data_IF_943062283521
#
_entry.id   IF_943062283521
#
_cell.length_a   1.000
_cell.length_b   1.000
_cell.length_c   1.000
_cell.angle_alpha   90.00
_cell.angle_beta   90.00
_cell.angle_gamma   90.00
#
_symmetry.space_group_name_H-M   'P 1'
#
loop_
_entity.id
_entity.type
_entity.pdbx_description
1 polymer ?
#
# COMPACT_ATOMS: atom_id res chain seq x y z
N UNK A 1 -2.47 7.17 -3.66
CA UNK A 1 -3.51 5.71 -3.60
C UNK A 1 -4.96 6.66 -4.25
N UNK A 2 -5.30 8.22 -4.60
CA UNK A 2 -6.03 8.46 -5.08
C UNK A 2 -6.57 8.46 -6.74
N UNK A 3 -5.29 7.86 -7.49
CA UNK A 3 -5.27 7.79 -8.81
C UNK A 3 -5.54 6.17 -8.62
N UNK A 4 -5.26 5.27 -8.01
CA UNK A 4 -5.30 4.01 -8.16
C UNK A 4 -6.78 3.50 -7.55
N UNK A 5 -7.78 4.52 -6.81
CA UNK A 5 -8.91 4.28 -6.44
C UNK A 5 -9.81 4.90 -7.85
N UNK A 6 -9.07 5.84 -8.44
CA UNK A 6 -10.44 6.55 -9.40
C UNK A 6 -10.32 5.70 -10.58
N UNK A 7 -9.11 4.77 -10.84
CA UNK A 7 -9.08 3.90 -11.93
C UNK A 7 -10.12 2.51 -11.67
N UNK A 8 -10.59 2.47 -10.20
CA UNK A 8 -11.45 1.06 -9.86
C UNK A 8 -12.79 2.04 -9.79
N UNK A 9 -12.93 3.15 -9.26
CA UNK A 9 -14.46 4.07 -9.03
C UNK A 9 -14.77 4.02 -10.72
N UNK A 10 -13.78 4.27 -12.20
CA UNK A 10 -14.32 4.48 -13.10
C UNK A 10 -14.51 3.18 -14.05
N UNK A 11 -14.00 2.09 -12.99
CA UNK A 11 -14.90 0.65 -13.59
C UNK A 11 -16.41 0.26 -13.07
N UNK A 12 -16.66 1.18 -11.98
CA UNK A 12 -18.20 1.10 -11.28
C UNK A 12 -19.30 1.81 -12.00
N UNK A 13 -19.86 0.88 -13.01
CA UNK A 13 -21.14 1.41 -13.69
C UNK A 13 -21.85 2.36 -13.41
N UNK A 14 -22.63 3.13 -13.20
CA UNK A 14 -23.90 4.07 -12.80
C UNK A 14 -24.91 3.55 -12.67
N UNK A 15 -25.06 2.27 -13.60
CA UNK A 15 -26.07 0.79 -13.05
C UNK A 15 -26.53 0.44 -11.42
N UNK A 16 -25.40 0.00 -11.14
CA UNK A 16 -25.52 -0.03 -9.63
C UNK A 16 -25.94 0.98 -8.73
N UNK A 17 -25.74 2.15 -9.28
CA UNK A 17 -26.10 3.12 -8.26
C UNK A 17 -28.34 3.40 -8.53
N UNK A 18 -27.97 3.78 -10.07
CA UNK A 18 -29.55 3.76 -10.61
C UNK A 18 -30.50 2.16 -9.88
N UNK A 19 -30.04 0.98 -9.92
CA UNK A 19 -30.91 0.08 -9.72
C UNK A 19 -30.57 0.07 -7.79
N UNK A 20 -29.55 0.38 -7.07
CA UNK A 20 -29.66 0.19 -6.08
C UNK A 20 -31.35 1.49 -5.02
N UNK A 21 -31.00 2.36 -5.91
CA UNK A 21 -32.06 3.69 -6.04
C UNK A 21 -33.37 3.05 -6.06
N UNK A 22 -33.89 2.45 -7.29
CA UNK A 22 -35.11 1.96 -7.28
C UNK A 22 -35.17 0.71 -6.84
N UNK A 23 -34.18 0.04 -5.69
CA UNK A 23 -34.57 -1.19 -4.66
C UNK A 23 -34.83 0.18 -3.16
N UNK A 24 -35.11 1.37 -3.30
CA UNK A 24 -35.19 1.76 -2.33
C UNK A 24 -34.15 2.56 -1.42
N UNK A 25 -32.63 2.11 -1.72
CA UNK A 25 -31.93 2.72 -0.97
C UNK A 25 -31.64 4.09 -1.20
N UNK A 26 -31.07 4.74 0.06
CA UNK A 26 -30.57 6.10 0.00
C UNK A 26 -29.46 6.23 -1.15
N UNK A 27 -28.92 7.31 -1.04
CA UNK A 27 -27.60 7.55 -1.97
C UNK A 27 -26.58 7.23 -1.09
N UNK A 28 -26.30 7.49 0.29
CA UNK A 28 -25.89 6.81 0.87
C UNK A 28 -25.44 5.56 1.69
N UNK A 29 -26.58 5.20 1.66
CA UNK A 29 -26.80 3.28 1.55
C UNK A 29 -26.47 2.79 0.58
N UNK A 30 -26.87 3.00 -0.65
CA UNK A 30 -25.96 2.38 -2.21
C UNK A 30 -24.32 2.76 -2.03
N UNK A 31 -24.25 3.94 -1.54
CA UNK A 31 -22.54 3.63 -1.38
C UNK A 31 -22.16 2.89 -1.01
N UNK A 32 -22.69 2.78 0.82
CA UNK A 32 -21.81 1.68 1.76
C UNK A 32 -21.88 0.19 1.14
N UNK A 33 -23.03 0.15 0.77
CA UNK A 33 -23.08 -1.44 0.08
C UNK A 33 -23.28 -1.75 -0.77
N UNK A 34 -22.75 -0.84 -1.79
CA UNK A 34 -22.74 -1.14 -3.41
C UNK A 34 -21.11 -0.70 -3.63
N UNK A 35 -20.94 0.58 -3.72
CA UNK A 35 -19.50 1.18 -4.15
C UNK A 35 -18.63 0.51 -3.89
N UNK A 36 -18.17 1.15 -2.02
CA UNK A 36 -17.60 0.65 -1.43
C UNK A 36 -17.01 -0.57 -1.09
N UNK A 37 -17.91 -1.76 -1.27
CA UNK A 37 -17.45 -3.22 -1.48
C UNK A 37 -16.74 -3.48 -2.69
N UNK A 38 -17.11 -2.99 -3.16
CA UNK A 38 -16.72 -3.08 -4.90
C UNK A 38 -15.35 -2.04 -4.97
N UNK A 39 -14.98 -0.97 -4.33
CA UNK A 39 -13.79 -0.22 -4.61
C UNK A 39 -12.86 -0.83 -3.46
N UNK A 40 -13.07 -2.07 -2.70
CA UNK A 40 -12.25 -2.76 -1.68
C UNK A 40 -11.05 -3.57 -2.44
N UNK A 41 -11.20 -4.16 -3.67
CA UNK A 41 -10.12 -4.55 -4.39
C UNK A 41 -9.16 -3.70 -4.93
N UNK A 42 -9.41 -2.33 -5.40
CA UNK A 42 -8.81 -1.31 -5.77
C UNK A 42 -8.02 -0.58 -4.66
N UNK A 43 -8.70 -0.25 -3.46
CA UNK A 43 -7.99 0.08 -2.46
C UNK A 43 -6.59 -1.05 -1.89
N UNK A 44 -6.72 -1.95 -2.13
CA UNK A 44 -5.72 -2.87 -2.07
C UNK A 44 -4.96 -3.10 -2.74
N UNK A 45 -5.04 -3.01 -3.77
CA UNK A 45 -4.14 -2.80 -5.11
C UNK A 45 -3.05 -1.48 -4.93
N UNK A 46 -4.01 -0.45 -4.65
CA UNK A 46 -3.47 0.45 -4.13
C UNK A 46 -2.71 0.87 -3.06
N UNK A 47 -2.97 0.19 -1.82
CA UNK A 47 -2.04 -0.15 -1.03
C UNK A 47 -0.91 -0.52 -0.94
N UNK A 48 -0.33 -1.65 -1.83
CA UNK A 48 0.65 -2.28 -2.46
C UNK A 48 1.57 -1.62 -3.01
N UNK A 49 0.93 -0.78 -4.09
CA UNK A 49 1.61 0.07 -4.91
C UNK A 49 2.49 1.26 -4.01
N UNK A 50 1.52 2.10 -2.94
CA UNK A 50 2.01 2.70 -2.17
C UNK A 50 3.03 2.20 -1.31
N UNK A 51 2.73 1.11 -0.68
CA UNK A 51 3.65 0.44 0.33
C UNK A 51 4.83 -0.17 -0.24
N UNK A 52 5.52 -0.36 -1.61
CA UNK A 52 6.23 -0.46 -2.28
C UNK A 52 7.20 0.79 -2.47
N UNK A 53 6.82 1.58 -3.09
CA UNK A 53 6.84 3.23 -3.09
C UNK A 53 7.38 3.78 -2.25
N UNK A 54 6.98 3.97 -0.90
CA UNK A 54 7.54 3.91 0.84
C UNK A 54 8.58 3.36 0.95
N UNK A 55 8.74 2.36 0.64
CA UNK A 55 10.15 1.28 0.45
C UNK A 55 11.49 2.54 0.54
N UNK A 56 11.14 3.03 -0.88
CA UNK A 56 12.47 3.51 -1.13
C UNK A 56 12.82 4.87 -0.65
N UNK A 57 11.72 5.44 0.30
CA UNK A 57 11.67 6.65 0.86
C UNK A 57 12.40 6.63 2.01
N UNK A 58 13.89 7.52 1.67
CA UNK A 58 14.99 6.79 2.49
C UNK A 58 15.04 8.80 3.17
N UNK A 59 15.29 9.49 2.64
CA UNK A 59 15.37 10.83 2.44
C UNK A 59 14.55 11.47 3.19
N UNK A 60 13.01 11.45 3.40
CA UNK A 60 12.12 12.13 4.49
C UNK A 60 12.67 11.66 6.05
N UNK A 61 12.93 10.24 6.21
CA UNK A 61 12.92 10.02 7.42
C UNK A 61 15.08 10.54 7.99
N UNK A 62 15.70 10.28 7.08
CA UNK A 62 16.66 11.35 7.55
C UNK A 62 16.88 12.42 7.67
N UNK A 63 15.86 13.07 6.86
CA UNK A 63 16.18 14.54 7.55
C UNK A 63 15.15 14.76 8.71
N UNK A 64 14.37 14.28 8.94
CA UNK A 64 12.85 14.21 10.37
C UNK A 64 13.76 13.18 11.44
N UNK A 65 14.11 12.45 11.17
CA UNK A 65 14.50 11.40 12.31
C UNK A 65 15.79 11.93 13.09
N UNK A 66 16.67 12.70 12.30
CA UNK A 66 17.97 12.83 13.53
C UNK A 66 18.57 11.45 13.34
N UNK A 67 19.30 11.93 14.65
CA UNK A 67 20.42 10.38 15.08
C UNK A 67 19.73 9.57 15.76
N UNK A 68 18.43 9.85 16.17
CA UNK A 68 18.16 9.09 17.21
C UNK A 68 17.20 7.99 17.16
N UNK A 69 16.49 8.25 15.52
CA UNK A 69 15.14 7.30 15.09
C UNK A 69 16.02 6.73 14.06
N UNK A 70 16.89 5.56 13.95
CA UNK A 70 17.48 4.62 12.71
C UNK A 70 16.20 3.77 12.34
N UNK A 71 15.75 4.12 10.88
CA UNK A 71 15.13 2.94 10.29
C UNK A 71 16.09 2.64 9.71
N UNK A 72 15.63 1.36 9.00
CA UNK A 72 16.32 0.29 8.28
C UNK A 72 17.17 1.18 6.94
N UNK A 73 16.65 1.68 6.21
CA UNK A 73 17.28 2.76 5.07
C UNK A 73 17.89 3.85 5.35
N UNK A 74 18.11 4.53 6.77
CA UNK A 74 19.08 5.57 7.22
C UNK A 74 20.15 4.31 7.80
N UNK A 75 19.95 2.96 8.55
CA UNK A 75 20.80 2.14 9.02
C UNK A 75 21.65 1.42 7.67
N UNK A 76 21.09 1.46 6.23
CA UNK A 76 22.16 1.05 5.23
C UNK A 76 23.16 1.99 5.30
N UNK A 77 22.77 2.90 4.80
CA UNK A 77 23.13 4.24 4.46
C UNK A 77 24.41 4.82 5.56
N UNK A 78 24.31 4.87 6.47
CA UNK A 78 24.89 5.01 7.65
C UNK A 78 26.27 4.14 7.85
N UNK A 79 26.12 2.98 8.06
CA UNK A 79 26.92 1.50 7.34
C UNK A 79 28.14 1.73 6.08
N UNK A 80 27.02 2.16 4.83
CA UNK A 80 27.70 2.12 3.76
C UNK A 80 28.38 3.51 3.37
N UNK A 81 27.95 4.27 3.72
CA UNK A 81 28.35 5.60 3.26
C UNK A 81 29.26 6.40 4.66
N UNK A 82 29.27 6.03 5.55
CA UNK A 82 29.74 6.91 6.68
C UNK A 82 30.56 5.85 7.42
N UNK A 83 30.27 5.15 7.60
CA UNK A 83 31.44 3.76 7.85
C UNK A 83 32.58 2.92 7.09
N UNK A 84 32.06 3.39 5.91
CA UNK A 84 32.49 2.37 4.53
C UNK A 84 32.83 0.71 4.88
N UNK A 85 31.19 0.48 5.92
CA UNK A 85 31.27 -1.12 6.28
C UNK A 85 30.40 -1.62 5.04
N UNK A 86 30.39 -2.24 4.34
CA UNK A 86 29.81 -2.58 3.01
C UNK A 86 29.12 -3.73 3.51
N UNK A 87 29.82 -4.80 4.31
CA UNK A 87 29.63 -6.10 5.21
C UNK A 87 28.62 -5.42 5.79
N UNK A 88 28.29 -5.39 6.96
CA UNK A 88 27.40 -4.63 7.47
C UNK A 88 26.04 -4.13 6.59
N UNK A 89 25.95 -3.24 6.01
CA UNK A 89 25.45 -2.90 4.92
C UNK A 89 24.46 -3.89 3.88
N UNK A 90 25.46 -5.25 4.11
CA UNK A 90 24.47 -6.01 2.80
C UNK A 90 24.24 -6.54 3.51
N UNK A 91 24.06 -6.77 5.01
CA UNK A 91 23.37 -7.94 5.95
C UNK A 91 21.71 -6.93 6.23
N UNK A 92 22.13 -5.53 6.20
CA UNK A 92 20.90 -5.08 6.64
C UNK A 92 19.99 -4.88 5.50
N UNK A 93 20.58 -4.68 4.18
CA UNK A 93 19.88 -4.51 2.93
C UNK A 93 19.39 -6.12 2.55
N UNK A 94 19.66 -7.25 3.09
CA UNK A 94 19.19 -8.57 3.12
C UNK A 94 17.98 -8.68 3.76
N UNK A 95 17.83 -8.52 5.09
CA UNK A 95 16.85 -7.98 6.06
C UNK A 95 15.72 -7.38 5.41
N UNK A 96 16.01 -6.34 5.30
CA UNK A 96 15.08 -4.80 4.56
C UNK A 96 14.88 -5.69 3.36
N UNK A 97 15.41 -6.37 2.57
CA UNK A 97 14.62 -7.40 1.22
C UNK A 97 13.57 -8.69 1.65
N UNK A 98 14.60 -9.00 3.05
CA UNK A 98 13.09 -10.25 3.37
C UNK A 98 11.90 -9.80 3.66
N UNK A 99 12.04 -8.54 4.93
CA UNK A 99 11.22 -7.86 5.40
C UNK A 99 9.86 -7.81 4.24
N UNK A 100 10.61 -6.73 3.20
CA UNK A 100 9.09 -6.42 2.21
C UNK A 100 8.51 -7.33 1.37
N UNK A 101 9.69 -8.75 1.03
CA UNK A 101 8.93 -9.63 0.36
C UNK A 101 7.86 -10.53 1.02
N UNK A 102 8.12 -10.71 2.54
CA UNK A 102 6.88 -10.85 3.48
C UNK A 102 5.74 -9.99 3.83
N UNK A 103 6.46 -8.98 3.88
CA UNK A 103 5.05 -7.90 3.84
C UNK A 103 4.17 -7.87 2.83
N UNK A 104 4.68 -7.63 1.51
CA UNK A 104 4.26 -7.58 -0.01
C UNK A 104 3.47 -9.17 -0.32
N UNK A 105 3.87 -9.77 0.34
CA UNK A 105 3.24 -11.20 -0.06
C UNK A 105 2.16 -11.42 0.43
N UNK A 106 1.92 -11.39 2.21
CA UNK A 106 0.97 -10.89 2.48
C UNK A 106 -0.18 -10.33 2.20
N UNK A 107 0.01 -9.00 2.32
CA UNK A 107 -0.59 -8.12 1.51
C UNK A 107 -1.10 -8.30 0.12
N UNK A 108 -0.66 -9.28 -0.79
CA UNK A 108 -0.86 -9.91 -1.80
C UNK A 108 -1.88 -11.25 -1.64
N UNK A 109 -1.51 -11.90 -0.88
CA UNK A 109 -2.54 -12.91 -0.35
C UNK A 109 -3.95 -12.48 -0.01
N UNK A 110 -3.60 -10.92 0.64
CA UNK A 110 -5.04 -10.71 1.56
C UNK A 110 -5.90 -10.38 0.45
N UNK A 111 -5.51 -9.25 -0.56
CA UNK A 111 -6.10 -9.28 -1.83
C UNK A 111 -6.54 -10.22 -2.84
N UNK A 112 -5.77 -10.86 -2.79
CA UNK A 112 -6.38 -12.59 -3.80
C UNK A 112 -7.18 -12.60 -2.90
N UNK A 113 -7.39 -13.28 -1.67
CA UNK A 113 -8.72 -13.64 -1.06
C UNK A 113 -9.84 -13.13 -1.37
N UNK A 114 -9.71 -11.55 -1.13
CA UNK A 114 -10.80 -10.65 -1.01
C UNK A 114 -11.43 -10.52 -2.48
N UNK A 115 -10.95 -10.75 -3.50
CA UNK A 115 -10.89 -10.56 -4.90
C UNK A 115 -11.79 -11.52 -5.53
N UNK A 116 -12.04 -13.35 -5.08
CA UNK A 116 -12.63 -13.80 -4.66
C UNK A 116 -13.95 -14.34 -4.27
N UNK A 117 -14.14 -12.74 -3.32
CA UNK A 117 -15.60 -13.03 -2.77
C UNK A 117 -16.49 -12.01 -3.40
N UNK A 118 -15.70 -11.52 -4.87
CA UNK A 118 -16.41 -10.79 -6.01
C UNK A 118 -17.11 -11.29 -7.20
#
# INVERSE_FOLDING_TARGET
MILSLIGVMENITEDYMLAAESLGASKFKAFLKVVFPLSVPGLMTGSVLVFTGCLTAYTTPQLLGGTKTRVLATLIYQNAMTLSDWNSASVVAVIMIITTIIVTSIMNRGAKTLNKRG
#
